data_IF_372027086574
#
_entry.id   IF_372027086574
#
_cell.length_a   1.000
_cell.length_b   1.000
_cell.length_c   1.000
_cell.angle_alpha   90.00
_cell.angle_beta   90.00
_cell.angle_gamma   90.00
#
_symmetry.space_group_name_H-M   'P 1'
#
loop_
_entity.id
_entity.type
_entity.pdbx_description
1 polymer ?
#
# COMPACT_ATOMS: atom_id res chain seq x y z
N UNK A 1 67.31 18.11 14.04
CA UNK A 1 66.52 18.88 13.21
C UNK A 1 65.94 17.73 12.17
N UNK A 2 65.89 16.65 12.94
CA UNK A 2 64.87 15.71 12.19
C UNK A 2 63.73 14.73 12.92
N UNK A 3 63.13 15.29 13.40
CA UNK A 3 62.19 14.57 14.95
C UNK A 3 60.51 15.08 14.80
N UNK A 4 60.07 15.92 13.92
CA UNK A 4 59.47 16.94 13.95
C UNK A 4 58.65 16.47 12.25
N UNK A 5 59.37 15.92 11.40
CA UNK A 5 58.58 15.77 9.95
C UNK A 5 57.72 14.67 9.93
N UNK A 6 58.21 13.43 10.87
CA UNK A 6 57.86 12.20 10.89
C UNK A 6 56.09 12.51 11.82
N UNK A 7 55.99 13.26 12.42
CA UNK A 7 54.92 13.33 13.32
C UNK A 7 53.55 14.10 12.45
N UNK A 8 53.47 14.43 11.51
CA UNK A 8 52.96 15.38 10.40
C UNK A 8 52.28 14.58 9.70
N UNK A 9 53.18 13.57 9.05
CA UNK A 9 53.24 12.13 8.42
C UNK A 9 51.82 11.18 9.09
N UNK A 10 51.78 10.88 9.73
CA UNK A 10 50.75 10.03 10.44
C UNK A 10 49.77 10.92 11.36
N UNK A 11 49.59 11.87 11.20
CA UNK A 11 48.39 12.62 11.45
C UNK A 11 47.32 12.85 10.51
N UNK A 12 47.83 12.43 9.07
CA UNK A 12 47.13 12.81 8.16
C UNK A 12 46.67 11.69 7.66
N UNK A 13 47.13 10.66 7.46
CA UNK A 13 47.17 9.28 7.30
C UNK A 13 45.68 8.63 8.34
N UNK A 14 45.49 9.20 9.53
CA UNK A 14 43.90 8.86 10.18
C UNK A 14 43.16 9.48 10.39
N UNK A 15 43.00 10.71 9.10
CA UNK A 15 41.87 11.54 8.79
C UNK A 15 41.77 10.65 7.67
N UNK A 16 42.01 10.03 6.93
CA UNK A 16 41.41 9.45 6.09
C UNK A 16 40.45 8.12 5.97
N UNK A 17 40.79 7.72 6.72
CA UNK A 17 39.60 6.59 7.46
C UNK A 17 38.45 6.41 7.84
N UNK A 18 38.15 7.32 7.86
CA UNK A 18 36.51 8.35 9.14
C UNK A 18 35.69 8.51 8.39
N UNK A 19 35.30 8.55 6.76
CA UNK A 19 34.23 8.69 5.87
C UNK A 19 33.48 7.05 5.38
N UNK A 20 33.10 6.56 6.16
CA UNK A 20 32.38 5.58 5.91
C UNK A 20 31.22 5.94 5.53
N UNK A 21 31.26 6.12 4.15
CA UNK A 21 29.84 6.39 3.34
C UNK A 21 28.34 5.32 4.48
N UNK A 22 27.84 5.40 4.59
CA UNK A 22 26.57 4.68 4.89
C UNK A 22 26.03 4.75 3.55
N UNK A 23 26.42 4.18 2.33
CA UNK A 23 24.99 3.88 1.48
C UNK A 23 24.19 2.56 2.18
N UNK A 24 22.83 3.61 2.45
CA UNK A 24 21.38 3.22 2.80
C UNK A 24 21.64 2.26 1.70
N UNK A 25 21.28 0.97 1.83
CA UNK A 25 20.55 0.29 0.45
C UNK A 25 19.04 1.05 0.36
N UNK A 26 19.16 1.81 -0.69
CA UNK A 26 17.65 1.86 -1.57
C UNK A 26 16.88 0.60 -1.61
N UNK A 27 16.04 0.29 -0.93
CA UNK A 27 15.47 -1.10 -0.92
C UNK A 27 14.06 -0.81 -2.42
N UNK A 28 14.60 -1.42 -3.30
CA UNK A 28 13.55 -1.47 -4.37
C UNK A 28 12.06 -1.37 -4.25
N UNK A 29 11.40 -0.64 -4.29
CA UNK A 29 10.05 -0.26 -4.06
C UNK A 29 8.97 -1.53 -4.71
N UNK A 30 8.30 -2.28 -3.52
CA UNK A 30 7.60 -3.26 -4.13
C UNK A 30 6.28 -3.14 -4.43
N UNK A 31 5.64 -1.75 -4.05
CA UNK A 31 4.17 -1.45 -3.58
C UNK A 31 3.71 -0.33 -4.25
N UNK A 32 3.10 -0.15 -5.06
CA UNK A 32 2.10 1.14 -5.55
C UNK A 32 1.25 1.60 -4.18
N UNK A 33 1.01 2.59 -3.33
CA UNK A 33 0.13 2.37 -2.64
C UNK A 33 -0.83 3.84 -2.07
N UNK A 34 -1.73 3.83 -2.23
CA UNK A 34 -2.70 4.96 -2.45
C UNK A 34 -3.04 5.45 -1.09
N UNK A 35 -2.63 6.55 -0.82
CA UNK A 35 -3.56 7.04 0.39
C UNK A 35 -4.46 8.15 0.34
N UNK A 36 -5.69 7.89 0.91
CA UNK A 36 -6.89 9.10 1.26
C UNK A 36 -6.52 9.93 2.57
N UNK A 37 -7.50 11.12 2.50
CA UNK A 37 -7.14 12.44 3.24
C UNK A 37 -7.59 11.41 4.70
N UNK A 38 -8.44 10.49 5.05
CA UNK A 38 -8.70 10.28 6.01
C UNK A 38 -7.72 8.80 6.69
N UNK A 39 -6.76 8.67 6.17
CA UNK A 39 -5.63 8.09 6.52
C UNK A 39 -5.57 6.39 6.02
N UNK A 40 -6.46 6.12 5.29
CA UNK A 40 -6.68 4.80 4.65
C UNK A 40 -6.14 4.70 4.14
N UNK A 41 -5.23 3.43 3.49
CA UNK A 41 -4.45 3.04 2.58
C UNK A 41 -4.28 2.05 1.91
N UNK A 42 -4.11 1.60 0.62
CA UNK A 42 -4.30 0.86 -0.43
C UNK A 42 -3.31 0.36 -1.20
N UNK A 43 -2.42 -1.26 -0.83
CA UNK A 43 -1.54 -1.34 -1.59
C UNK A 43 -1.82 -1.97 -2.90
N UNK A 44 -1.11 -1.86 -4.03
CA UNK A 44 -0.47 -2.59 -4.94
C UNK A 44 0.24 -3.17 -5.45
N UNK A 45 0.76 -4.40 -5.69
CA UNK A 45 1.63 -4.89 -5.36
C UNK A 45 2.52 -4.83 -6.86
N UNK A 46 3.75 -3.96 -7.19
CA UNK A 46 4.05 -3.37 -8.51
C UNK A 46 4.47 -4.85 -9.45
N UNK A 47 4.56 -6.05 -9.22
CA UNK A 47 4.87 -7.11 -9.75
C UNK A 47 3.38 -7.67 -10.69
N UNK A 48 2.70 -7.15 -10.20
CA UNK A 48 1.46 -7.21 -10.89
C UNK A 48 1.46 -6.14 -12.37
N UNK A 49 2.02 -5.23 -11.96
CA UNK A 49 1.79 -4.22 -13.24
C UNK A 49 0.93 -3.17 -13.18
N UNK A 50 0.72 -2.99 -12.18
CA UNK A 50 -1.07 -2.02 -11.91
C UNK A 50 -0.50 -1.05 -13.00
N UNK A 51 -1.14 -0.57 -13.73
CA UNK A 51 -1.86 0.80 -14.21
C UNK A 51 -2.11 1.83 -13.88
N UNK A 52 -1.70 3.12 -13.25
CA UNK A 52 -2.90 3.88 -12.99
C UNK A 52 -2.43 4.89 -14.12
N UNK A 53 -3.84 5.59 -14.30
CA UNK A 53 -4.28 6.48 -15.19
C UNK A 53 -5.26 7.83 -14.14
N UNK A 54 -5.34 8.66 -14.69
CA UNK A 54 -6.07 10.11 -14.15
C UNK A 54 -7.47 10.02 -15.17
N UNK A 55 -8.58 10.29 -14.46
CA UNK A 55 -9.39 11.21 -15.31
C UNK A 55 -10.10 12.44 -14.69
N UNK A 56 -11.03 13.31 -15.06
CA UNK A 56 -10.99 14.57 -14.08
C UNK A 56 -11.44 14.96 -12.76
N UNK A 57 -11.63 13.29 -12.43
CA UNK A 57 -11.70 13.66 -10.96
C UNK A 57 -11.57 12.08 -10.18
N UNK A 58 -11.03 11.50 -10.86
CA UNK A 58 -10.61 9.94 -10.47
C UNK A 58 -9.02 9.66 -10.72
N UNK A 59 -8.05 8.92 -9.80
CA UNK A 59 -7.32 8.19 -9.79
C UNK A 59 -7.67 7.03 -10.46
N UNK A 60 -7.85 6.19 -11.39
CA UNK A 60 -7.90 4.81 -11.61
C UNK A 60 -6.72 4.05 -11.29
N UNK A 61 -6.83 3.37 -11.03
CA UNK A 61 -5.83 1.81 -10.96
C UNK A 61 -6.49 0.29 -11.20
N UNK A 62 -5.45 -0.11 -12.50
CA UNK A 62 -5.82 -1.47 -13.21
C UNK A 62 -5.03 -2.68 -13.08
N UNK A 63 -5.33 -3.11 -12.46
CA UNK A 63 -4.55 -4.56 -12.33
C UNK A 63 -5.03 -5.57 -12.45
N UNK A 64 -4.81 -6.99 -13.31
CA UNK A 64 -5.35 -8.11 -13.51
C UNK A 64 -7.08 -8.02 -13.80
N UNK A 65 -7.20 -7.17 -14.93
CA UNK A 65 -8.70 -7.30 -14.83
C UNK A 65 -9.66 -6.72 -13.82
N UNK A 66 -9.10 -6.06 -12.49
CA UNK A 66 -9.82 -5.05 -11.59
C UNK A 66 -9.47 -3.62 -12.05
N UNK A 67 -10.30 -2.58 -11.76
CA UNK A 67 -10.32 -1.57 -11.80
C UNK A 67 -10.79 -0.72 -10.76
N UNK A 68 -9.76 0.04 -9.61
CA UNK A 68 -10.22 0.77 -8.83
C UNK A 68 -10.31 2.14 -8.88
N UNK A 69 -11.33 3.01 -8.87
CA UNK A 69 -11.41 4.64 -8.81
C UNK A 69 -10.82 5.25 -7.45
N UNK A 70 -10.04 6.03 -7.22
CA UNK A 70 -10.02 6.82 -6.01
C UNK A 70 -9.96 8.42 -6.61
N UNK A 71 -11.58 8.67 -6.25
CA UNK A 71 -11.96 10.50 -6.03
C UNK A 71 -10.51 11.40 -5.56
N UNK A 72 -10.11 11.70 -6.31
CA UNK A 72 -8.98 13.15 -6.43
C UNK A 72 -9.53 14.02 -4.83
N UNK A 73 -10.84 14.26 -4.84
CA UNK A 73 -11.11 14.77 -3.93
C UNK A 73 -10.74 14.26 -2.50
N UNK A 74 -10.65 13.21 -2.00
CA UNK A 74 -11.14 12.22 -0.94
C UNK A 74 -8.70 11.80 -1.37
N UNK A 75 -8.64 11.48 -2.14
CA UNK A 75 -7.05 10.77 -2.09
C UNK A 75 -6.01 12.34 -1.63
N UNK A 76 -5.11 11.65 -0.66
CA UNK A 76 -4.18 12.43 -0.14
C UNK A 76 -3.07 12.59 -0.87
N UNK A 77 -2.35 11.24 -1.19
CA UNK A 77 -1.30 10.98 -2.52
C UNK A 77 -1.27 9.67 -2.77
N UNK A 78 -0.45 9.34 -3.54
CA UNK A 78 0.18 7.80 -3.73
C UNK A 78 1.42 7.76 -3.56
N UNK A 79 2.46 6.57 -2.98
CA UNK A 79 3.66 6.15 -3.20
C UNK A 79 4.24 5.05 -3.34
N UNK A 80 5.45 5.03 -3.61
CA UNK A 80 6.12 3.26 -4.00
C UNK A 80 7.05 3.51 -2.77
N UNK A 81 6.22 2.51 -2.12
CA UNK A 81 6.92 1.63 -0.84
C UNK A 81 7.61 0.35 -1.43
N UNK A 82 8.63 -0.09 -0.40
CA UNK A 82 9.14 -1.46 -0.52
C UNK A 82 8.76 -1.89 1.03
N UNK A 83 8.41 -3.43 1.07
CA UNK A 83 8.15 -4.34 1.93
C UNK A 83 9.55 -4.47 3.41
N UNK A 84 10.04 -3.51 3.07
CA UNK A 84 11.26 -3.56 4.20
C UNK A 84 10.36 -3.59 5.84
N UNK A 85 10.18 -4.50 6.41
CA UNK A 85 9.86 -4.52 7.70
C UNK A 85 10.68 -3.91 9.28
N UNK A 86 11.89 -3.67 8.31
CA UNK A 86 12.27 -2.74 9.07
C UNK A 86 12.20 -1.23 9.40
N UNK A 87 11.15 -0.83 8.87
CA UNK A 87 10.89 0.57 9.33
C UNK A 87 9.94 0.51 10.27
N UNK A 88 10.24 0.56 11.98
CA UNK A 88 9.28 0.67 12.52
C UNK A 88 8.62 2.24 12.42
N UNK A 89 7.54 2.22 11.39
CA UNK A 89 6.51 3.17 11.55
C UNK A 89 5.51 2.98 11.63
N UNK A 90 4.83 2.92 13.05
CA UNK A 90 3.84 2.77 13.41
C UNK A 90 2.93 2.73 11.88
N UNK A 91 2.48 2.04 11.56
CA UNK A 91 1.62 1.46 10.29
C UNK A 91 -0.07 1.08 11.10
N UNK A 92 -0.31 2.16 11.99
CA UNK A 92 -1.93 1.96 11.91
C UNK A 92 -2.28 1.69 10.50
N UNK A 93 -2.12 0.22 10.70
CA UNK A 93 -3.00 -0.60 9.85
C UNK A 93 -4.86 -0.33 9.82
N UNK A 94 -5.24 1.09 8.88
CA UNK A 94 -6.52 1.23 8.76
C UNK A 94 -7.04 0.07 8.91
N UNK A 95 -8.16 -0.68 9.95
CA UNK A 95 -9.05 -1.73 9.56
C UNK A 95 -10.02 -1.86 8.37
N UNK A 96 -9.87 -0.74 7.64
CA UNK A 96 -10.44 -0.84 6.69
C UNK A 96 -9.72 -0.85 5.60
N UNK A 97 -8.41 -0.53 5.37
CA UNK A 97 -7.68 -0.76 3.99
C UNK A 97 -7.66 -2.18 3.83
N UNK A 98 -6.95 -2.56 2.48
CA UNK A 98 -6.94 -3.42 1.94
C UNK A 98 -5.93 -3.61 0.85
N UNK A 99 -5.30 -5.16 0.43
CA UNK A 99 -4.68 -5.02 -0.57
C UNK A 99 -5.39 -5.84 -2.18
N UNK A 100 -4.76 -5.36 -3.09
CA UNK A 100 -5.22 -6.07 -4.44
C UNK A 100 -4.07 -7.11 -4.54
N UNK A 101 -4.45 -8.92 -4.04
CA UNK A 101 -3.77 -10.06 -4.89
C UNK A 101 -4.43 -10.83 -5.06
N UNK A 102 -3.67 -10.74 -6.69
CA UNK A 102 -4.63 -11.53 -7.51
C UNK A 102 -5.76 -11.07 -7.77
N UNK A 103 -6.91 -12.19 -7.51
CA UNK A 103 -8.24 -12.00 -8.01
C UNK A 103 -8.54 -11.82 -6.41
N UNK A 104 -8.29 -11.31 -5.27
CA UNK A 104 -9.03 -11.39 -4.20
C UNK A 104 -8.72 -9.71 -3.99
N UNK A 105 -9.36 -9.33 -2.65
CA UNK A 105 -8.97 -8.43 -1.93
C UNK A 105 -8.57 -8.66 -0.61
N UNK A 106 -7.70 -8.25 -0.19
CA UNK A 106 -7.17 -9.27 1.13
C UNK A 106 -7.03 -7.72 1.72
N UNK A 107 -8.07 -7.86 3.35
CA UNK A 107 -7.91 -7.20 4.41
C UNK A 107 -7.20 -7.54 5.69
N UNK A 108 -5.83 -6.95 5.61
CA UNK A 108 -4.45 -7.64 6.98
C UNK A 108 -5.04 -7.55 8.23
N UNK A 109 -6.11 -6.47 8.50
CA UNK A 109 -5.89 -6.74 9.63
C UNK A 109 -7.59 -5.53 10.39
N UNK A 110 -8.28 -6.93 9.81
CA UNK A 110 -10.05 -6.82 9.90
C UNK A 110 -9.82 -7.04 11.58
N UNK A 111 -10.39 -6.29 12.41
CA UNK A 111 -11.32 -6.45 13.78
C UNK A 111 -12.30 -7.18 13.75
N UNK A 112 -12.56 -8.04 15.21
CA UNK A 112 -13.54 -8.61 15.25
C UNK A 112 -14.42 -7.64 15.21
N UNK A 113 -16.00 -8.14 14.86
CA UNK A 113 -17.12 -7.64 14.44
C UNK A 113 -17.39 -6.57 13.49
N UNK A 114 -16.34 -6.20 12.49
CA UNK A 114 -16.03 -5.64 11.12
C UNK A 114 -16.93 -6.07 10.01
N UNK A 115 -17.60 -5.50 9.43
CA UNK A 115 -18.61 -5.93 8.52
C UNK A 115 -17.99 -5.50 7.06
N UNK A 116 -17.33 -7.06 6.39
CA UNK A 116 -17.30 -6.69 5.12
C UNK A 116 -18.94 -6.87 3.78
N UNK A 117 -19.60 -5.77 3.18
CA UNK A 117 -20.25 -5.84 2.08
C UNK A 117 -20.04 -5.48 0.56
N UNK A 118 -20.75 -6.33 0.01
CA UNK A 118 -20.63 -5.72 -1.44
C UNK A 118 -21.65 -5.62 -2.31
N UNK A 119 -21.61 -4.61 -2.78
CA UNK A 119 -23.18 -4.25 -2.95
C UNK A 119 -22.39 -3.72 -4.88
N UNK A 120 -23.73 -4.57 -5.87
CA UNK A 120 -23.99 -3.98 -7.38
C UNK A 120 -24.04 -2.63 -7.33
N UNK A 121 -23.33 -2.64 -8.88
CA UNK A 121 -23.92 -0.77 -9.43
C UNK A 121 -25.55 -0.62 -8.83
N UNK A 122 -26.53 -1.43 -8.56
CA UNK A 122 -27.92 -0.73 -8.63
C UNK A 122 -28.39 -0.79 -7.29
N UNK A 123 -27.43 -0.93 -6.23
CA UNK A 123 -27.28 -1.20 -4.74
C UNK A 123 -27.89 -2.67 -4.27
N UNK A 124 -27.98 -3.74 -4.96
CA UNK A 124 -28.08 -4.65 -4.48
C UNK A 124 -27.18 -5.36 -3.94
N UNK A 125 -27.52 -5.97 -2.49
CA UNK A 125 -26.32 -6.81 -1.53
C UNK A 125 -26.11 -7.73 -2.59
N UNK A 126 -24.45 -8.21 -2.71
CA UNK A 126 -24.43 -9.12 -3.54
C UNK A 126 -23.11 -10.31 -2.27
N UNK A 127 -22.91 -9.34 -1.42
CA UNK A 127 -22.25 -10.36 -0.56
C UNK A 127 -22.07 -9.43 0.99
N UNK A 128 -22.47 -10.23 1.71
CA UNK A 128 -22.09 -9.79 3.65
C UNK A 128 -20.93 -10.54 4.36
N UNK A 129 -20.50 -10.53 4.95
CA UNK A 129 -19.73 -10.75 5.91
C UNK A 129 -19.39 -10.38 7.09
N UNK A 130 -19.59 -10.53 8.50
CA UNK A 130 -19.23 -10.07 9.75
C UNK A 130 -17.98 -11.21 10.38
N UNK A 131 -16.64 -10.34 10.87
CA UNK A 131 -15.81 -10.84 11.01
C UNK A 131 -15.55 -11.43 12.20
N UNK A 132 -15.40 -12.57 12.51
CA UNK A 132 -15.63 -13.87 14.29
C UNK A 132 -14.42 -13.10 14.93
N UNK A 133 -13.31 -12.75 14.27
CA UNK A 133 -12.09 -12.66 15.07
C UNK A 133 -10.86 -11.40 14.85
N UNK A 134 -10.10 -11.01 15.29
CA UNK A 134 -9.11 -10.30 14.79
C UNK A 134 -8.11 -10.98 13.84
N UNK A 135 -8.09 -10.45 12.40
CA UNK A 135 -7.07 -10.87 11.73
C UNK A 135 -7.25 -10.47 10.30
N UNK A 136 -6.56 -11.29 9.00
CA UNK A 136 -6.55 -10.87 7.79
C UNK A 136 -7.69 -11.83 7.42
N UNK A 137 -8.81 -11.08 6.27
CA UNK A 137 -8.95 -11.86 5.98
C UNK A 137 -9.46 -11.62 3.93
N UNK A 138 -10.03 -12.79 3.32
CA UNK A 138 -9.67 -12.33 1.56
C UNK A 138 -10.60 -12.77 0.84
N UNK A 139 -11.31 -11.31 0.36
CA UNK A 139 -12.66 -11.58 -0.31
C UNK A 139 -12.18 -12.13 -1.50
N UNK A 140 -12.14 -13.04 -2.40
CA UNK A 140 -12.41 -13.70 -3.72
C UNK A 140 -13.51 -12.96 -4.97
N UNK A 141 -12.48 -12.03 -5.22
CA UNK A 141 -12.87 -11.32 -6.56
C UNK A 141 -13.66 -12.20 -7.27
N UNK A 142 -13.28 -13.56 -7.51
CA UNK A 142 -14.03 -14.93 -8.52
C UNK A 142 -15.38 -15.54 -8.48
N UNK A 143 -16.00 -14.91 -7.44
CA UNK A 143 -17.36 -15.01 -6.74
C UNK A 143 -18.00 -13.81 -7.46
N UNK A 144 -17.65 -12.89 -8.02
CA UNK A 144 -18.19 -11.64 -8.92
C UNK A 144 -18.05 -11.97 -10.04
N UNK A 145 -19.04 -12.04 -10.86
CA UNK A 145 -19.35 -11.37 -12.40
C UNK A 145 -18.43 -9.78 -12.78
N UNK A 146 -18.08 -10.24 -14.52
CA UNK A 146 -17.56 -9.11 -14.61
C UNK A 146 -18.75 -7.61 -14.24
N UNK A 147 -18.09 -6.37 -13.90
CA UNK A 147 -19.69 -5.35 -12.77
C UNK A 147 -18.76 -4.31 -12.74
N UNK A 148 -19.38 -3.48 -11.98
CA UNK A 148 -19.11 -2.60 -11.12
C UNK A 148 -19.98 -3.01 -9.95
N UNK A 149 -18.94 -2.37 -8.94
CA UNK A 149 -19.10 -2.96 -7.39
C UNK A 149 -18.81 -2.13 -6.21
N UNK A 150 -19.50 -2.11 -5.72
CA UNK A 150 -19.00 -1.18 -3.97
C UNK A 150 -18.79 -1.95 -2.74
N UNK A 151 -17.82 -1.80 -2.38
CA UNK A 151 -16.91 -2.52 -1.49
C UNK A 151 -16.97 -2.04 -0.10
N UNK A 152 -17.87 -2.09 0.88
CA UNK A 152 -18.51 -1.32 2.22
C UNK A 152 -17.60 -2.13 2.89
N UNK A 153 -16.41 -1.53 3.90
CA UNK A 153 -15.69 -2.11 5.15
C UNK A 153 -15.94 -1.15 6.86
N UNK A 154 -16.43 -1.25 7.19
CA UNK A 154 -16.59 -0.48 8.64
C UNK A 154 -17.37 0.87 8.12
N UNK A 155 -18.14 1.63 6.98
CA UNK A 155 -18.47 2.56 6.64
C UNK A 155 -17.88 2.96 5.78
N UNK A 156 -16.57 2.45 5.36
CA UNK A 156 -16.06 3.47 4.09
C UNK A 156 -16.72 2.52 2.68
N UNK A 157 -16.22 3.28 1.70
CA UNK A 157 -16.81 2.61 1.06
C UNK A 157 -15.91 2.83 -0.42
N UNK A 158 -15.55 1.84 -0.97
CA UNK A 158 -14.57 1.76 -2.62
C UNK A 158 -15.25 1.07 -3.99
N UNK A 159 -15.16 1.72 -4.76
CA UNK A 159 -15.79 1.10 -5.80
C UNK A 159 -14.85 0.34 -6.65
N UNK A 160 -15.15 -0.57 -6.86
CA UNK A 160 -14.12 -1.35 -8.14
C UNK A 160 -14.91 -1.70 -9.25
N UNK A 161 -14.24 -2.05 -10.35
CA UNK A 161 -15.14 -2.86 -11.53
C UNK A 161 -13.62 -4.10 -11.79
N UNK A 162 -14.79 -5.16 -12.31
CA UNK A 162 -14.06 -6.50 -12.59
C UNK A 162 -14.54 -6.74 -13.94
N UNK A 163 -13.78 -7.08 -14.53
CA UNK A 163 -13.57 -7.06 -16.08
C UNK A 163 -13.51 -8.62 -16.47
#
# INVERSE_FOLDING_TARGET
MLMITVMKSKLLLSLLFGFSIFAKAESNPTNLVVWAKNGTKVAYALAEKPKVTFTETDLVITAKGVEVNYSLENMARFTYESNDESAITNLQTDESSFKLNGESLLFPALKANSTVSVYSFNGTLVFKKTICQNGEYAFPLSNLNAGVYMVNVNGLTYKIMKR
#
